data_IF_905010521214
#
_entry.id   IF_905010521214
#
_cell.length_a   1.000
_cell.length_b   1.000
_cell.length_c   1.000
_cell.angle_alpha   90.00
_cell.angle_beta   90.00
_cell.angle_gamma   90.00
#
_symmetry.space_group_name_H-M   'P 1'
#
loop_
_entity.id
_entity.type
_entity.pdbx_description
1 polymer ?
#
# COMPACT_ATOMS: atom_id res chain seq x y z
N UNK A 1 20.34 13.07 -24.00
CA UNK A 1 19.49 12.75 -24.68
C UNK A 1 17.93 13.39 -23.82
N UNK A 2 17.46 14.48 -24.24
CA UNK A 2 16.16 15.15 -23.17
C UNK A 2 15.13 14.19 -23.46
N UNK A 3 14.37 13.85 -22.52
CA UNK A 3 12.97 13.19 -22.41
C UNK A 3 11.99 14.19 -22.43
N UNK A 4 11.53 14.18 -23.41
CA UNK A 4 10.21 14.44 -23.82
C UNK A 4 9.47 14.40 -22.85
N UNK A 5 9.19 15.40 -21.68
CA UNK A 5 8.03 15.41 -21.01
C UNK A 5 6.52 15.97 -21.77
N UNK A 6 5.46 15.19 -22.17
CA UNK A 6 4.16 15.18 -22.16
C UNK A 6 3.15 15.89 -21.42
N UNK A 7 3.19 17.26 -21.29
CA UNK A 7 1.89 17.45 -20.20
C UNK A 7 0.70 17.42 -20.72
N UNK A 8 0.06 16.30 -20.57
CA UNK A 8 -1.32 16.11 -21.15
C UNK A 8 -2.76 16.47 -19.72
N UNK A 9 -3.74 17.58 -20.12
CA UNK A 9 -4.40 17.65 -19.04
C UNK A 9 -5.83 16.23 -18.95
N UNK A 10 -5.85 16.07 -18.05
CA UNK A 10 -6.96 15.01 -17.94
C UNK A 10 -8.37 16.02 -17.34
N UNK A 11 -9.74 14.91 -18.13
CA UNK A 11 -10.79 15.55 -17.89
C UNK A 11 -11.17 14.91 -16.31
N UNK A 12 -10.28 14.22 -16.14
CA UNK A 12 -10.58 13.19 -14.31
C UNK A 12 -10.12 14.20 -13.38
N UNK A 13 -11.07 14.55 -12.36
CA UNK A 13 -10.47 15.02 -11.03
C UNK A 13 -9.60 14.14 -10.20
N UNK A 14 -8.40 14.44 -10.39
CA UNK A 14 -7.13 13.97 -9.47
C UNK A 14 -7.30 14.62 -8.15
N UNK A 15 -7.92 13.40 -7.09
CA UNK A 15 -7.98 14.20 -5.67
C UNK A 15 -6.67 13.64 -5.48
N UNK A 16 -6.16 13.95 -3.95
CA UNK A 16 -4.78 13.42 -3.68
C UNK A 16 -4.61 12.44 -3.46
N UNK A 17 -5.49 11.40 -3.56
CA UNK A 17 -5.42 9.96 -3.36
C UNK A 17 -5.65 9.40 -4.88
N UNK A 18 -5.85 10.13 -6.11
CA UNK A 18 -5.78 9.43 -7.24
C UNK A 18 -4.65 9.45 -7.89
N UNK A 19 -3.50 9.53 -7.33
CA UNK A 19 -2.49 9.32 -7.31
C UNK A 19 -2.04 7.45 -7.29
N UNK A 20 -2.19 7.26 -6.26
CA UNK A 20 -2.50 5.80 -6.00
C UNK A 20 -3.02 5.07 -6.65
N UNK A 21 -4.07 5.48 -8.03
CA UNK A 21 -4.79 4.42 -9.26
C UNK A 21 -3.86 4.58 -9.91
N UNK A 22 -2.94 5.81 -10.55
CA UNK A 22 -1.82 5.56 -11.25
C UNK A 22 -0.58 4.44 -10.91
N UNK A 23 -0.38 4.75 -9.48
CA UNK A 23 0.60 4.09 -8.96
C UNK A 23 0.63 2.38 -8.90
N UNK A 24 -0.90 1.96 -9.37
CA UNK A 24 -1.40 0.81 -8.87
C UNK A 24 -1.22 0.25 -10.42
N UNK A 25 -1.57 1.29 -11.07
CA UNK A 25 -1.46 0.59 -12.69
C UNK A 25 0.03 0.47 -13.25
N UNK A 26 0.75 1.46 -12.70
CA UNK A 26 2.00 1.17 -12.83
C UNK A 26 2.38 -0.04 -12.44
N UNK A 27 2.64 -0.23 -11.35
CA UNK A 27 2.61 -1.72 -10.62
C UNK A 27 2.61 -2.53 -11.63
N UNK A 28 1.25 -2.82 -11.82
CA UNK A 28 0.44 -4.03 -12.86
C UNK A 28 1.05 -4.15 -14.39
N UNK A 29 1.43 -2.60 -14.84
CA UNK A 29 2.20 -2.41 -16.62
C UNK A 29 3.48 -2.90 -16.21
N UNK A 30 3.88 -2.34 -15.71
CA UNK A 30 5.18 -2.48 -15.52
C UNK A 30 6.55 -3.41 -14.20
N UNK A 31 5.56 -4.17 -13.67
CA UNK A 31 6.30 -4.73 -12.84
C UNK A 31 5.38 -6.30 -13.02
N UNK A 32 6.12 -7.32 -12.18
CA UNK A 32 5.39 -8.10 -12.02
C UNK A 32 5.67 -9.01 -10.81
N UNK A 33 5.02 -7.85 -9.73
CA UNK A 33 5.37 -8.02 -8.49
C UNK A 33 4.42 -9.54 -7.86
N UNK A 34 3.51 -9.72 -8.78
CA UNK A 34 3.00 -11.55 -8.25
C UNK A 34 4.23 -12.20 -8.06
N UNK A 35 4.76 -12.88 -8.97
CA UNK A 35 5.60 -13.33 -9.04
C UNK A 35 6.86 -13.32 -8.61
N UNK A 36 7.42 -12.11 -8.66
CA UNK A 36 8.15 -11.67 -7.50
C UNK A 36 8.02 -12.32 -6.23
N UNK A 37 7.26 -11.81 -5.68
CA UNK A 37 6.59 -11.84 -4.00
C UNK A 37 6.48 -13.45 -4.04
N UNK A 38 5.86 -14.18 -5.27
CA UNK A 38 5.78 -15.60 -4.80
C UNK A 38 7.09 -16.70 -5.20
N UNK A 39 8.04 -15.80 -5.89
CA UNK A 39 9.24 -16.04 -5.95
C UNK A 39 10.17 -15.63 -4.38
N UNK A 40 10.20 -15.00 -3.82
CA UNK A 40 11.11 -14.44 -2.59
C UNK A 40 10.46 -15.25 -1.74
N UNK A 41 9.26 -15.74 -1.18
CA UNK A 41 8.55 -16.86 -0.62
C UNK A 41 7.11 -17.27 -0.68
N UNK A 42 7.16 -18.44 -0.66
CA UNK A 42 5.65 -19.30 -0.97
C UNK A 42 4.46 -18.91 0.58
N UNK A 43 3.36 -18.55 0.29
CA UNK A 43 2.85 -17.44 0.97
C UNK A 43 2.19 -19.35 1.37
N UNK A 44 1.97 -19.25 3.08
CA UNK A 44 0.74 -20.24 3.83
C UNK A 44 -0.04 -19.99 3.26
N UNK A 45 -0.92 -21.33 3.01
CA UNK A 45 -2.40 -21.33 2.37
C UNK A 45 -3.43 -20.53 3.16
N UNK A 46 -3.21 -20.48 3.91
CA UNK A 46 -4.28 -19.66 5.45
C UNK A 46 -3.73 -18.03 5.63
N UNK A 47 -2.43 -17.94 5.07
CA UNK A 47 -1.90 -16.50 5.39
C UNK A 47 -2.54 -15.32 3.95
N UNK A 48 -2.19 -14.19 4.84
CA UNK A 48 -2.41 -13.31 3.52
C UNK A 48 -1.05 -13.08 2.07
N UNK A 49 -1.50 -12.84 1.16
CA UNK A 49 -0.51 -13.41 0.16
C UNK A 49 0.39 -11.96 0.29
N UNK A 50 1.33 -12.35 0.10
CA UNK A 50 2.86 -11.12 0.02
C UNK A 50 2.52 -10.19 -0.65
N UNK A 51 2.41 -10.65 -1.93
CA UNK A 51 1.63 -9.39 -2.97
C UNK A 51 0.94 -8.38 -2.49
N UNK A 52 -0.35 -8.60 -1.65
CA UNK A 52 -1.11 -7.56 -1.19
C UNK A 52 -0.44 -6.75 0.01
N UNK A 53 0.47 -7.22 0.57
CA UNK A 53 1.40 -6.74 2.16
C UNK A 53 1.91 -5.75 1.20
N UNK A 54 2.97 -6.30 0.27
CA UNK A 54 4.03 -5.64 -0.39
C UNK A 54 3.07 -4.06 -0.84
N UNK A 55 2.09 -4.71 -1.59
CA UNK A 55 0.50 -2.93 -2.46
C UNK A 55 1.00 -2.06 -1.36
N UNK A 56 0.15 -3.22 -0.61
CA UNK A 56 -0.77 -2.22 0.69
C UNK A 56 0.91 -1.16 1.08
N UNK A 57 1.87 -1.31 1.30
CA UNK A 57 3.43 -0.57 1.84
C UNK A 57 3.64 0.24 1.02
N UNK A 58 3.77 -0.35 -0.39
CA UNK A 58 3.88 0.33 -1.26
C UNK A 58 3.00 2.33 -1.63
N UNK A 59 1.49 1.56 -1.27
CA UNK A 59 0.09 2.19 -1.22
C UNK A 59 1.17 3.88 0.29
N UNK A 60 1.26 2.81 1.08
CA UNK A 60 1.53 3.41 2.30
C UNK A 60 2.44 4.58 2.47
N UNK A 61 3.86 4.51 1.78
CA UNK A 61 5.18 4.98 1.24
C UNK A 61 4.63 6.13 0.11
N UNK A 62 3.61 6.16 -0.91
CA UNK A 62 3.11 7.29 -1.79
C UNK A 62 2.37 8.19 -1.36
N UNK A 63 1.92 7.94 -0.08
CA UNK A 63 1.04 8.71 1.26
C UNK A 63 2.25 9.15 1.70
N UNK A 64 3.35 9.42 1.72
CA UNK A 64 4.38 9.69 2.69
C UNK A 64 4.01 9.66 4.47
N UNK A 65 3.32 8.32 4.39
CA UNK A 65 2.43 8.07 6.00
C UNK A 65 3.81 7.18 6.44
N UNK A 66 4.11 7.44 7.58
CA UNK A 66 4.85 6.63 7.89
C UNK A 66 4.07 5.12 8.93
N UNK A 67 4.88 3.84 8.88
CA UNK A 67 4.00 3.15 9.07
C UNK A 67 3.02 2.64 10.12
N UNK A 68 4.00 3.91 11.23
CA UNK A 68 3.19 4.05 12.43
C UNK A 68 1.83 5.11 12.72
N UNK A 69 2.46 5.77 11.21
CA UNK A 69 0.97 6.58 11.45
C UNK A 69 -0.56 6.11 10.63
N UNK A 70 -0.25 5.38 9.72
CA UNK A 70 -0.90 4.60 9.45
C UNK A 70 -1.88 3.32 10.14
N UNK A 71 -1.40 2.90 11.06
CA UNK A 71 -1.94 2.40 12.18
C UNK A 71 -2.43 3.43 12.86
N UNK A 72 -1.83 4.49 12.84
CA UNK A 72 -2.85 5.42 14.37
C UNK A 72 -4.02 5.45 13.36
N UNK A 73 -4.60 5.46 12.32
CA UNK A 73 -5.76 6.10 11.99
C UNK A 73 -6.70 5.07 11.87
N UNK A 74 -6.64 3.47 12.45
CA UNK A 74 -6.63 2.47 12.80
C UNK A 74 -6.78 2.23 13.74
N UNK A 75 -6.20 2.77 14.93
CA UNK A 75 -6.25 2.82 16.52
C UNK A 75 -7.48 3.25 16.87
N UNK A 76 -8.22 4.02 16.67
CA UNK A 76 -9.11 4.64 17.27
C UNK A 76 -10.59 3.77 16.84
N UNK A 77 -10.38 2.92 15.82
CA UNK A 77 -11.29 1.85 15.40
C UNK A 77 -11.16 0.99 16.80
N UNK A 78 -9.97 0.13 16.68
CA UNK A 78 -10.08 -0.68 17.38
C UNK A 78 -9.95 -0.55 18.60
N UNK A 79 -9.68 0.80 19.54
CA UNK A 79 -10.04 1.27 20.63
C UNK A 79 -11.85 0.96 21.09
N UNK A 80 -12.76 1.36 19.35
CA UNK A 80 -14.42 0.73 19.76
C UNK A 80 -14.55 -0.30 19.99
N UNK A 81 -14.05 -0.93 19.21
CA UNK A 81 -14.48 -2.69 19.26
C UNK A 81 -13.90 -3.48 19.88
N UNK A 82 -13.20 -3.05 21.39
CA UNK A 82 -12.84 -3.99 22.64
C UNK A 82 -12.30 -2.96 23.31
N UNK A 83 -13.01 -3.13 24.68
CA UNK A 83 -13.13 -2.20 25.91
C UNK A 83 -11.42 -2.72 26.74
N UNK A 84 -10.79 -3.02 26.45
CA UNK A 84 -9.70 -4.03 27.07
C UNK A 84 -7.82 -3.67 26.65
N UNK A 85 -7.52 -3.13 27.92
CA UNK A 85 -5.85 -2.48 27.82
C UNK A 85 -4.88 -3.66 27.51
N UNK A 86 -5.09 -4.51 26.80
CA UNK A 86 -3.90 -5.93 26.51
C UNK A 86 -3.18 -5.55 25.07
N UNK A 87 -1.99 -4.66 25.65
CA UNK A 87 -0.41 -4.65 24.75
C UNK A 87 -0.48 -5.77 23.47
N UNK A 88 -0.69 -4.73 22.42
CA UNK A 88 -0.14 -4.92 21.03
C UNK A 88 1.09 -4.84 21.67
N UNK A 89 2.23 -6.08 21.49
CA UNK A 89 3.52 -6.63 21.36
C UNK A 89 3.09 -6.57 19.65
N UNK A 90 3.28 -5.30 19.53
CA UNK A 90 3.77 -5.29 17.62
C UNK A 90 5.08 -6.00 17.50
N UNK A 91 5.36 -6.94 17.25
CA UNK A 91 7.01 -7.76 16.90
C UNK A 91 7.10 -6.99 15.77
N UNK A 92 7.85 -5.82 15.57
CA UNK A 92 9.00 -5.31 15.05
C UNK A 92 10.30 -6.29 14.29
#
# INVERSE_FOLDING_TARGET
MVRRLIIAKSEADFTSHAGLGLIGMAISQHTDLAKDATAAAPARSDAIPHVKILTSYIGLLCLGKSDFEAITAFRHWFSLVLPYPYVFVVFL
#
